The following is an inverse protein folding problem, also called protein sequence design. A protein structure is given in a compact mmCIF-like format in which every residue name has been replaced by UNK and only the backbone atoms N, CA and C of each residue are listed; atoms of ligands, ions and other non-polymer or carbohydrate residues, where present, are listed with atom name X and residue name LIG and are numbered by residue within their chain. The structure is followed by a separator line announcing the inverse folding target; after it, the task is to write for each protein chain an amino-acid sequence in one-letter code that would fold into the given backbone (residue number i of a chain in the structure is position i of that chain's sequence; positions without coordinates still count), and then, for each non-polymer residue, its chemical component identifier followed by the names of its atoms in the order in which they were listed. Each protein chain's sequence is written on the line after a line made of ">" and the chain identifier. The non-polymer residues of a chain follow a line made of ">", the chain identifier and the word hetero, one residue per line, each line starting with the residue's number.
data_IF_494316945877
#
_entry.id   IF_494316945877
#
_cell.length_a   1.000
_cell.length_b   1.000
_cell.length_c   1.000
_cell.angle_alpha   90.00
_cell.angle_beta   90.00
_cell.angle_gamma   90.00
#
_symmetry.space_group_name_H-M   'P 1'
#
loop_
_entity.id
_entity.type
_entity.pdbx_description
1 polymer ?
#
# COMPACT_ATOMS: atom_id res chain seq x y z
N UNK A 1 9.98 -4.83 3.92
CA UNK A 1 9.23 -6.12 4.30
C UNK A 1 8.20 -6.03 4.51
N UNK A 2 7.62 -7.55 3.75
CA UNK A 2 6.13 -7.21 4.03
C UNK A 2 5.74 -8.60 4.80
N UNK A 3 4.72 -8.75 5.71
CA UNK A 3 4.44 -10.04 6.45
C UNK A 3 3.18 -10.32 6.26
N UNK A 4 2.70 -11.58 6.38
CA UNK A 4 1.20 -11.82 6.27
C UNK A 4 0.53 -12.38 7.47
N UNK A 5 -0.57 -12.42 7.40
CA UNK A 5 -1.12 -12.71 8.44
C UNK A 5 -2.76 -12.62 8.43
N UNK A 6 -2.86 -13.66 7.92
CA UNK A 6 -4.00 -14.01 7.14
C UNK A 6 -4.70 -13.27 6.06
N UNK A 7 -5.54 -12.19 6.21
CA UNK A 7 -5.88 -11.59 5.22
C UNK A 7 -5.37 -10.22 5.35
N UNK A 8 -4.63 -9.98 6.09
CA UNK A 8 -3.33 -8.86 6.86
C UNK A 8 -2.04 -8.64 6.59
N UNK A 9 -1.40 -7.82 5.37
CA UNK A 9 -0.13 -7.36 5.58
C UNK A 9 0.22 -7.03 6.22
N UNK A 10 1.62 -6.94 6.52
CA UNK A 10 2.20 -5.54 7.22
C UNK A 10 2.96 -5.00 6.72
N UNK A 11 2.95 -3.94 5.70
CA UNK A 11 4.73 -3.78 5.26
C UNK A 11 5.28 -2.90 6.39
N UNK A 12 6.67 -3.19 6.77
CA UNK A 12 7.68 -2.78 7.48
C UNK A 12 8.87 -1.86 6.83
N UNK A 13 9.20 -0.77 7.98
CA UNK A 13 10.53 -0.16 7.31
C UNK A 13 10.32 0.52 6.07
N UNK A 14 11.40 1.19 6.01
CA UNK A 14 11.47 2.68 4.90
C UNK A 14 10.42 1.94 3.48
N UNK A 15 9.66 2.72 3.02
CA UNK A 15 9.16 2.71 1.46
C UNK A 15 9.65 4.01 0.78
N UNK A 16 10.49 4.26 -0.31
CA UNK A 16 10.97 4.68 -0.70
C UNK A 16 11.36 4.84 -2.06
N UNK A 17 12.08 5.76 -2.88
CA UNK A 17 12.69 5.81 -4.75
C UNK A 17 13.68 4.61 -4.57
N UNK A 18 14.05 4.63 -3.53
CA UNK A 18 15.17 3.49 -3.37
C UNK A 18 14.97 1.94 -3.59
N UNK A 19 13.68 1.57 -3.15
CA UNK A 19 13.34 0.18 -2.57
C UNK A 19 11.67 0.13 -3.22
N UNK A 20 10.97 1.05 -3.64
CA UNK A 20 9.59 0.78 -4.19
C UNK A 20 9.45 -0.13 -4.62
N UNK A 21 10.51 -0.03 -5.88
CA UNK A 21 10.02 -1.41 -6.93
C UNK A 21 9.94 -2.76 -6.44
N UNK A 22 10.92 -3.35 -5.60
CA UNK A 22 11.23 -4.02 -5.27
C UNK A 22 9.74 -4.48 -4.65
N UNK A 23 9.52 -3.76 -3.65
CA UNK A 23 8.35 -3.13 -2.60
C UNK A 23 6.97 -3.96 -3.03
N UNK A 24 6.83 -3.14 -4.18
CA UNK A 24 6.03 -3.47 -4.48
C UNK A 24 5.05 -4.73 -5.39
N UNK A 25 6.64 -5.00 -6.16
CA UNK A 25 6.38 -6.31 -6.71
C UNK A 25 6.48 -7.22 -5.64
N UNK A 26 6.98 -7.82 -4.55
CA UNK A 26 6.50 -8.11 -3.46
C UNK A 26 4.71 -8.67 -3.29
N UNK A 27 4.62 -6.77 -2.54
CA UNK A 27 3.44 -7.05 -2.44
C UNK A 27 2.24 -7.73 -3.56
N UNK A 28 2.43 -7.67 -4.88
CA UNK A 28 1.62 -7.93 -5.90
C UNK A 28 1.33 -9.28 -5.92
N UNK A 29 2.69 -10.20 -5.36
CA UNK A 29 3.22 -10.98 -5.53
C UNK A 29 2.01 -12.32 -4.03
N UNK A 30 1.49 -11.16 -3.33
CA UNK A 30 0.70 -11.65 -2.25
C UNK A 30 -1.17 -11.59 -2.41
N UNK A 31 -1.30 -10.71 -3.93
CA UNK A 31 -2.53 -10.59 -3.41
C UNK A 31 -3.41 -11.74 -4.56
N UNK A 32 -3.54 -12.62 -3.70
CA UNK A 32 -3.91 -14.00 -3.60
C UNK A 32 -5.40 -14.13 -3.39
N UNK A 33 -6.12 -13.50 -2.73
CA UNK A 33 -7.69 -13.21 -2.38
C UNK A 33 -8.30 -11.46 -2.18
N UNK A 34 -9.96 -12.05 -2.15
CA UNK A 34 -10.65 -10.52 -1.62
C UNK A 34 -9.75 -10.17 -0.53
N UNK A 35 -10.23 -9.06 -0.26
CA UNK A 35 -10.54 -8.50 1.46
C UNK A 35 -9.46 -8.72 1.58
N UNK A 36 -8.32 -8.36 0.78
CA UNK A 36 -6.98 -8.05 1.73
C UNK A 36 -6.82 -6.70 2.38
N UNK A 37 -6.38 -6.65 4.04
CA UNK A 37 -5.80 -5.41 4.48
C UNK A 37 -4.75 -5.39 4.41
N UNK A 38 -4.18 -3.92 3.80
CA UNK A 38 -2.50 -3.72 3.97
C UNK A 38 -2.65 -2.93 4.94
N UNK A 39 -1.64 -3.20 6.52
CA UNK A 39 -1.50 -2.01 7.72
C UNK A 39 -0.20 -1.87 7.23
N UNK A 40 -0.07 -0.57 7.16
CA UNK A 40 1.17 0.49 7.00
C UNK A 40 1.33 1.56 8.14
N UNK A 41 1.05 0.95 9.44
CA UNK A 41 1.55 1.15 10.74
C UNK A 41 2.93 1.34 11.03
N UNK A 42 3.96 0.21 10.53
CA UNK A 42 4.73 0.18 10.62
C UNK A 42 5.60 0.75 9.43
N UNK A 43 5.79 1.33 8.75
CA UNK A 43 6.38 1.87 7.51
C UNK A 43 6.83 2.95 8.43
N UNK A 44 8.29 3.68 8.20
CA UNK A 44 9.15 3.93 9.21
C UNK A 44 9.49 5.39 8.33
N UNK A 45 9.37 5.15 7.09
CA UNK A 45 9.63 6.21 6.23
C UNK A 45 9.31 6.24 4.65
N UNK A 46 8.82 6.99 4.13
CA UNK A 46 7.94 7.14 3.03
C UNK A 46 8.33 8.68 2.08
N UNK A 47 7.97 8.42 0.88
CA UNK A 47 7.81 9.62 -0.09
C UNK A 47 6.92 9.68 -1.05
N UNK A 48 6.90 10.71 -2.08
CA UNK A 48 5.85 10.64 -3.10
C UNK A 48 5.53 9.11 -4.03
N UNK A 49 6.81 8.28 -4.10
CA UNK A 49 6.89 6.90 -4.84
C UNK A 49 6.13 5.96 -4.14
N UNK A 50 5.89 6.19 -2.57
CA UNK A 50 4.94 4.83 -1.68
C UNK A 50 3.51 5.27 -2.01
N UNK A 51 3.29 7.01 -2.88
CA UNK A 51 1.65 6.79 -2.99
C UNK A 51 1.41 6.43 -3.91
N UNK A 52 2.24 6.39 -4.78
CA UNK A 52 2.58 5.56 -6.54
C UNK A 52 2.27 4.09 -5.95
N UNK A 53 2.94 3.60 -5.25
CA UNK A 53 2.91 2.50 -4.86
C UNK A 53 1.39 1.83 -4.64
N UNK A 54 1.39 2.66 -3.47
CA UNK A 54 -0.60 2.40 -3.24
C UNK A 54 -1.35 1.97 -4.33
N UNK A 55 -1.29 3.36 -5.11
CA UNK A 55 -2.45 3.33 -6.27
C UNK A 55 -1.72 2.21 -7.40
N UNK A 56 -0.98 1.81 -6.89
CA UNK A 56 -0.58 0.34 -8.15
C UNK A 56 -0.76 -0.65 -7.80
N UNK A 57 -0.72 -0.75 -6.66
CA UNK A 57 -1.61 -2.58 -5.84
C UNK A 57 -2.87 -2.36 -5.75
N UNK A 58 -4.00 -1.22 -5.62
CA UNK A 58 -5.55 -0.63 -6.15
C UNK A 58 -5.64 -0.78 -7.42
N UNK A 59 -4.59 -0.89 -8.52
CA UNK A 59 -5.00 -0.96 -10.03
C UNK A 59 -4.96 -2.35 -9.90
N UNK A 60 -3.88 -2.72 -10.00
CA UNK A 60 -3.70 -4.93 -9.62
C UNK A 60 -4.64 -5.29 -8.93
N UNK A 61 -5.21 -5.06 -8.11
CA UNK A 61 -6.06 -5.78 -7.49
C UNK A 61 -7.19 -5.71 -8.27
N UNK A 62 -8.10 -4.52 -8.68
CA UNK A 62 -9.15 -4.05 -9.48
C UNK A 62 -8.73 -5.07 -10.67
N UNK A 63 -7.81 -4.76 -11.33
CA UNK A 63 -7.50 -5.92 -12.60
C UNK A 63 -8.07 -7.27 -12.56
N UNK A 64 -7.91 -7.52 -11.06
CA UNK A 64 -7.87 -9.09 -10.85
C UNK A 64 -9.48 -9.68 -10.22
N UNK A 65 -10.24 -7.95 -9.92
CA UNK A 65 -11.76 -8.11 -9.66
C UNK A 65 -11.38 -8.65 -7.82
N UNK A 66 -10.65 -8.15 -7.16
CA UNK A 66 -9.81 -8.30 -5.80
C UNK A 66 -10.04 -6.60 -4.95
N UNK A 67 -10.41 -6.56 -4.35
CA UNK A 67 -10.69 -5.19 -2.92
C UNK A 67 -9.25 -5.63 -2.38
N UNK A 68 -8.70 -4.32 -1.75
CA UNK A 68 -7.81 -4.21 -0.95
C UNK A 68 -8.54 -3.04 -0.02
N UNK A 69 -7.59 -2.85 1.11
CA UNK A 69 -8.14 -1.77 1.90
C UNK A 69 -6.37 -1.39 2.79
N UNK A 70 -6.87 -0.23 2.76
CA UNK A 70 -5.38 0.07 3.37
C UNK A 70 -5.89 0.58 5.12
N UNK A 71 -4.72 0.40 5.54
CA UNK A 71 -5.17 1.18 7.52
C UNK A 71 -3.53 1.52 7.86
N UNK A 72 -3.73 2.33 8.83
CA UNK A 72 -3.18 2.81 9.51
C UNK A 72 -1.62 3.92 8.88
N UNK A 73 -2.41 4.33 8.00
CA UNK A 73 -1.93 4.91 7.09
C UNK A 73 -1.04 6.51 7.72
N UNK A 74 0.37 6.56 7.55
CA UNK A 74 1.32 6.93 8.22
C UNK A 74 0.79 8.75 7.75
N UNK A 75 0.82 9.68 8.17
CA UNK A 75 0.60 10.88 8.47
C UNK A 75 1.20 11.36 7.08
N UNK A 76 2.13 11.42 6.91
CA UNK A 76 3.13 11.67 5.67
C UNK A 76 2.47 11.34 4.48
N UNK A 77 1.98 9.88 4.30
CA UNK A 77 1.66 9.17 3.01
C UNK A 77 0.11 10.02 3.09
N UNK A 78 -0.66 10.34 3.98
CA UNK A 78 -1.66 11.16 4.28
C UNK A 78 -1.83 12.38 3.63
N UNK A 79 -0.83 13.22 3.94
CA UNK A 79 -0.61 14.14 3.14
C UNK A 79 0.05 14.68 2.12
N UNK A 80 0.45 13.26 1.56
CA UNK A 80 1.13 13.59 -0.06
C UNK A 80 -0.06 13.02 -0.56
N UNK A 81 -0.84 12.45 -0.24
CA UNK A 81 -1.72 11.86 -1.14
C UNK A 81 -3.04 13.10 -1.50
N UNK A 82 -3.65 13.93 -0.25
CA UNK A 82 -3.76 14.86 0.00
C UNK A 82 -3.24 16.05 -1.44
N UNK A 83 -2.13 16.09 -1.15
CA UNK A 83 -1.45 17.01 -2.36
C UNK A 83 -1.49 16.71 -3.62
N UNK A 84 -1.38 15.54 -3.67
CA UNK A 84 -1.96 14.46 -4.76
C UNK A 84 -2.67 14.58 -5.45
N UNK A 85 -4.34 14.73 -4.99
CA UNK A 85 -5.22 14.91 -5.14
C UNK A 85 -5.62 13.55 -5.18
N UNK A 86 -5.07 12.07 -4.77
CA UNK A 86 -5.38 11.17 -4.78
C UNK A 86 -5.89 10.53 -3.67
N UNK A 87 -6.28 10.91 -2.65
CA UNK A 87 -6.73 10.37 -0.97
C UNK A 87 -8.20 9.81 -1.42
N UNK A 88 -8.87 10.06 -2.27
CA UNK A 88 -10.25 9.22 -2.45
C UNK A 88 -10.33 8.01 -3.35
N UNK A 89 -8.54 7.51 -4.25
CA UNK A 89 -8.31 6.20 -4.64
C UNK A 89 -8.03 5.79 -3.80
N UNK A 90 -7.52 5.68 -2.54
CA UNK A 90 -6.79 5.20 -1.36
C UNK A 90 -7.21 4.46 -0.50
N UNK A 91 -8.39 3.30 -0.54
CA UNK A 91 -9.40 2.83 -0.05
C UNK A 91 -9.09 2.80 1.49
N UNK A 92 -9.42 3.30 2.43
CA UNK A 92 -9.14 3.32 4.27
C UNK A 92 -10.33 2.17 4.33
N UNK A 93 -9.97 1.60 5.60
CA UNK A 93 -10.88 0.85 6.67
C UNK A 93 -10.68 1.38 7.84
#
# INVERSE_FOLDING_TARGET
>A
MILRDGNRLTVQGAVTIDNVVTVTEQGVALFDRDDLVIDLAQVTEADSSTVSMLLEWQRKARSHNRQLHFTNLPKTLKSLAQLYGVSELIPLV
#
